data_IF_476481970816
#
_entry.id   IF_476481970816
#
_cell.length_a   1.000
_cell.length_b   1.000
_cell.length_c   1.000
_cell.angle_alpha   90.00
_cell.angle_beta   90.00
_cell.angle_gamma   90.00
#
_symmetry.space_group_name_H-M   'P 1'
#
loop_
_entity.id
_entity.type
_entity.pdbx_description
1 polymer ?
#
# COMPACT_ATOMS: atom_id res chain seq x y z
N UNK A 1 -10.56 -7.73 10.53
CA UNK A 1 -9.26 -8.28 9.67
C UNK A 1 -8.24 -6.80 9.53
N UNK A 2 -9.03 -5.78 8.65
CA UNK A 2 -8.64 -4.55 8.40
C UNK A 2 -8.60 -3.39 9.22
N UNK A 3 -9.57 -3.90 9.73
CA UNK A 3 -10.00 -2.28 10.75
C UNK A 3 -8.77 -2.54 12.43
N UNK A 4 -8.38 -3.47 12.41
CA UNK A 4 -7.54 -4.01 13.30
C UNK A 4 -6.41 -3.92 13.09
N UNK A 5 -5.84 -4.38 11.83
CA UNK A 5 -4.51 -4.29 11.12
C UNK A 5 -4.37 -2.57 11.01
N UNK A 6 -5.45 -2.11 10.40
CA UNK A 6 -5.54 -0.01 10.20
C UNK A 6 -4.90 0.25 11.51
N UNK A 7 -5.76 0.40 12.63
CA UNK A 7 -5.50 0.44 13.98
C UNK A 7 -4.05 0.35 14.39
N UNK A 8 -4.23 -0.92 14.54
CA UNK A 8 -2.67 -1.39 15.65
C UNK A 8 -1.62 -1.67 14.67
N UNK A 9 -1.83 -1.41 13.00
CA UNK A 9 -0.18 -2.32 12.52
C UNK A 9 0.04 -0.48 11.83
N UNK A 10 -0.91 -0.36 10.70
CA UNK A 10 -0.66 0.74 9.77
C UNK A 10 -0.44 2.16 10.74
N UNK A 11 -1.57 2.46 11.36
CA UNK A 11 -1.79 3.69 11.71
C UNK A 11 -0.23 3.60 12.29
N UNK A 12 -0.05 2.94 13.52
CA UNK A 12 1.24 3.88 14.28
C UNK A 12 2.66 2.93 13.52
N UNK A 13 2.39 2.52 12.79
CA UNK A 13 3.89 2.28 11.62
C UNK A 13 4.25 3.73 11.13
N UNK A 14 2.67 4.02 10.38
CA UNK A 14 3.23 5.28 9.18
C UNK A 14 3.22 6.47 10.40
N UNK A 15 2.70 6.50 11.64
CA UNK A 15 2.72 7.88 12.35
C UNK A 15 4.46 7.59 13.15
N UNK A 16 4.96 6.66 13.14
CA UNK A 16 6.18 7.20 13.75
C UNK A 16 7.18 6.87 12.62
N UNK A 17 6.85 6.57 11.49
CA UNK A 17 7.95 5.88 10.20
C UNK A 17 7.98 7.88 9.40
N UNK A 18 6.72 8.62 9.50
CA UNK A 18 7.15 9.78 8.93
C UNK A 18 7.51 10.97 9.83
N UNK A 19 7.25 10.56 11.40
CA UNK A 19 7.78 11.33 12.48
C UNK A 19 9.70 11.27 11.88
N UNK A 20 9.96 9.90 11.75
CA UNK A 20 11.37 9.65 11.63
C UNK A 20 11.97 10.23 10.62
N UNK A 21 11.29 9.85 9.43
CA UNK A 21 11.75 10.06 7.99
C UNK A 21 12.09 11.65 8.02
N UNK A 22 11.18 12.65 8.15
CA UNK A 22 11.04 14.02 8.24
C UNK A 22 12.61 14.34 9.05
N UNK A 23 12.78 13.46 9.75
CA UNK A 23 13.87 13.93 10.95
C UNK A 23 15.53 13.58 10.24
N UNK A 24 15.38 12.85 9.81
CA UNK A 24 16.16 11.69 8.82
C UNK A 24 17.13 12.43 7.48
N UNK A 25 15.72 13.35 7.03
CA UNK A 25 15.70 14.09 5.71
C UNK A 25 16.44 15.31 6.15
N UNK A 26 15.63 15.99 7.16
CA UNK A 26 16.37 16.99 7.55
C UNK A 26 18.31 16.74 7.96
N UNK A 27 18.45 16.50 8.83
CA UNK A 27 19.55 15.52 8.87
C UNK A 27 20.62 15.77 7.64
N UNK A 28 19.92 15.06 6.40
CA UNK A 28 21.07 15.11 5.22
C UNK A 28 21.36 16.57 4.65
N UNK A 29 20.45 17.57 4.84
CA UNK A 29 20.34 18.94 4.51
C UNK A 29 19.92 19.44 3.75
N UNK A 30 18.88 18.08 2.92
CA UNK A 30 17.98 18.54 1.94
C UNK A 30 16.76 19.26 2.05
N UNK A 31 16.72 19.75 1.14
CA UNK A 31 15.26 21.06 1.36
C UNK A 31 14.45 20.83 -0.05
N UNK A 32 13.37 21.08 0.13
CA UNK A 32 12.28 21.19 -1.20
C UNK A 32 11.76 20.11 -1.96
N UNK A 33 12.18 20.29 -3.40
CA UNK A 33 12.08 19.07 -4.10
C UNK A 33 12.96 18.41 -3.98
N UNK A 34 14.41 18.68 -3.55
CA UNK A 34 15.27 17.48 -3.68
C UNK A 34 14.97 16.87 -1.60
N UNK A 35 14.78 17.35 -0.80
CA UNK A 35 14.35 16.70 0.29
C UNK A 35 12.80 16.10 -0.08
N UNK A 36 12.03 15.80 -0.49
CA UNK A 36 10.78 15.52 -0.92
C UNK A 36 11.57 14.54 -1.82
N UNK A 37 12.02 14.42 -2.48
CA UNK A 37 12.71 13.20 -3.71
C UNK A 37 13.52 12.19 -2.66
N UNK A 38 14.49 12.91 -1.23
CA UNK A 38 15.34 11.67 -0.59
C UNK A 38 13.88 10.92 0.04
N UNK A 39 13.11 12.12 0.83
CA UNK A 39 11.86 11.37 1.57
C UNK A 39 11.16 10.30 0.62
N UNK A 40 10.83 10.87 -0.45
CA UNK A 40 10.17 9.47 -1.56
C UNK A 40 10.74 8.53 -1.75
N UNK A 41 12.60 8.30 -2.10
CA UNK A 41 13.43 7.03 -2.02
C UNK A 41 13.01 6.50 -0.98
N UNK A 42 13.16 6.86 0.22
CA UNK A 42 13.14 6.22 1.15
C UNK A 42 12.27 5.58 1.74
N UNK A 43 10.87 5.75 1.59
CA UNK A 43 9.99 5.69 2.08
C UNK A 43 9.17 4.62 1.01
N UNK A 44 9.74 4.37 -0.32
CA UNK A 44 9.25 3.65 -1.35
C UNK A 44 10.14 2.50 -1.85
N UNK A 45 11.44 3.11 -1.73
CA UNK A 45 12.33 1.51 -1.52
C UNK A 45 12.82 0.79 -0.31
N UNK A 46 12.50 1.54 1.23
CA UNK A 46 12.74 1.24 2.50
C UNK A 46 11.63 0.59 2.98
N UNK A 47 10.89 1.55 3.15
CA UNK A 47 9.18 1.53 4.46
C UNK A 47 8.69 0.59 3.82
N UNK A 48 8.13 0.86 2.30
CA UNK A 48 7.16 0.18 1.52
C UNK A 48 7.15 -1.32 1.38
N UNK A 49 8.63 -1.64 1.08
CA UNK A 49 8.61 -3.06 1.06
C UNK A 49 8.77 -3.39 2.43
N UNK A 50 9.10 -3.50 3.01
CA UNK A 50 9.58 -3.98 4.18
C UNK A 50 7.87 -3.75 5.34
N UNK A 51 7.07 -2.66 4.54
CA UNK A 51 5.81 -2.63 5.38
C UNK A 51 4.87 -3.95 5.17
N UNK A 52 4.71 -3.70 3.30
CA UNK A 52 3.81 -4.31 2.60
C UNK A 52 4.11 -5.89 2.64
N UNK A 53 5.57 -6.44 3.35
CA UNK A 53 5.50 -7.97 3.62
C UNK A 53 5.50 -8.14 5.12
N UNK A 54 5.28 -7.16 5.83
CA UNK A 54 4.46 -7.62 7.47
C UNK A 54 3.17 -7.60 7.48
N UNK A 55 2.41 -6.79 6.62
CA UNK A 55 1.48 -6.55 6.44
C UNK A 55 0.81 -7.68 5.51
N UNK A 56 1.42 -7.98 4.65
CA UNK A 56 0.53 -9.43 3.95
C UNK A 56 0.67 -10.54 5.18
N UNK A 57 2.29 -10.97 5.58
CA UNK A 57 2.59 -11.94 6.63
C UNK A 57 1.10 -11.73 7.46
N UNK A 58 1.18 -10.75 8.27
CA UNK A 58 -0.01 -10.25 9.56
C UNK A 58 -1.08 -10.96 8.78
N UNK A 59 -2.09 -10.09 7.45
CA UNK A 59 -2.96 -10.26 7.34
C UNK A 59 -3.60 -11.86 7.07
N UNK A 60 -2.43 -12.81 6.60
CA UNK A 60 -2.83 -14.16 6.50
C UNK A 60 -2.49 -15.00 7.51
N UNK A 61 -1.60 -14.77 8.62
CA UNK A 61 -1.60 -15.27 10.09
C UNK A 61 -2.73 -15.09 10.73
N UNK A 62 -3.43 -13.99 10.50
CA UNK A 62 -4.41 -13.69 11.50
C UNK A 62 -5.59 -13.87 10.94
N UNK A 63 -6.04 -14.51 9.49
CA UNK A 63 -6.40 -15.39 9.10
C UNK A 63 -6.45 -16.97 8.80
N UNK A 64 -5.86 -17.25 9.84
CA UNK A 64 -5.43 -18.98 10.00
C UNK A 64 -4.67 -19.21 9.07
N UNK A 65 -4.09 -18.38 8.03
CA UNK A 65 -3.37 -19.73 6.55
C UNK A 65 -1.75 -19.02 6.81
N UNK A 66 -1.03 -18.84 8.26
CA UNK A 66 0.27 -18.51 8.06
C UNK A 66 1.23 -19.27 7.46
N UNK A 67 0.91 -20.34 7.03
CA UNK A 67 1.49 -21.13 6.04
C UNK A 67 1.62 -20.69 4.29
N UNK A 68 0.77 -19.97 3.66
CA UNK A 68 0.61 -19.02 2.20
C UNK A 68 1.36 -18.10 2.79
N UNK A 69 2.06 -17.64 3.81
CA UNK A 69 2.36 -16.54 3.64
C UNK A 69 4.37 -16.16 3.15
N UNK A 70 4.53 -17.00 3.06
CA UNK A 70 6.10 -17.00 1.97
C UNK A 70 5.59 -17.62 0.56
N UNK A 71 5.11 -18.80 0.34
CA UNK A 71 4.30 -18.75 -0.87
C UNK A 71 3.51 -17.44 -1.54
N UNK A 72 3.01 -16.85 -0.68
CA UNK A 72 1.94 -15.65 -1.71
C UNK A 72 3.51 -14.41 -1.55
N UNK A 73 4.40 -14.07 -0.85
CA UNK A 73 5.23 -13.57 -0.73
C UNK A 73 6.24 -14.41 -1.89
N UNK A 74 6.56 -14.84 -2.41
CA UNK A 74 7.64 -15.36 -3.03
C UNK A 74 6.78 -15.31 -4.72
N UNK A 75 5.46 -15.20 -5.19
CA UNK A 75 4.57 -15.68 -5.89
C UNK A 75 4.47 -13.83 -6.53
N UNK A 76 4.15 -13.01 -5.89
CA UNK A 76 3.27 -11.73 -5.81
C UNK A 76 3.81 -10.24 -5.24
N UNK A 77 5.14 -10.53 -4.55
CA UNK A 77 5.91 -9.95 -4.09
C UNK A 77 6.20 -8.53 -5.04
N UNK A 78 6.99 -8.75 -6.03
CA UNK A 78 7.25 -7.81 -7.04
C UNK A 78 6.58 -7.21 -7.39
N UNK A 79 5.47 -7.86 -8.14
CA UNK A 79 3.96 -7.23 -8.62
C UNK A 79 2.92 -6.47 -7.46
N UNK A 80 3.08 -6.78 -5.92
CA UNK A 80 2.36 -5.70 -5.37
C UNK A 80 2.97 -4.46 -5.03
N UNK A 81 4.88 -4.58 -5.10
CA UNK A 81 5.24 -3.61 -4.86
C UNK A 81 5.53 -2.18 -5.94
N UNK A 82 5.27 -2.97 -7.15
CA UNK A 82 5.42 -2.42 -8.47
C UNK A 82 4.24 -1.89 -8.72
N UNK A 83 2.98 -2.21 -8.26
CA UNK A 83 1.50 -1.71 -8.10
C UNK A 83 1.35 -0.64 -7.17
N UNK A 84 1.39 -1.20 -5.93
CA UNK A 84 1.64 0.20 -4.59
C UNK A 84 2.65 1.52 -5.56
N UNK A 85 3.93 1.23 -5.77
CA UNK A 85 4.36 2.46 -6.42
C UNK A 85 3.91 3.08 -7.58
N UNK A 86 2.90 2.64 -8.61
CA UNK A 86 2.11 3.42 -9.48
C UNK A 86 1.13 4.74 -8.57
N UNK A 87 0.51 3.93 -7.04
CA UNK A 87 -0.56 4.70 -6.66
C UNK A 87 0.16 5.75 -6.04
N UNK A 88 1.38 5.51 -5.03
CA UNK A 88 2.01 5.50 -3.98
C UNK A 88 2.92 6.82 -4.14
N UNK A 89 3.60 6.87 -5.46
CA UNK A 89 5.02 7.29 -5.43
C UNK A 89 4.45 8.94 -6.20
N UNK A 90 3.39 8.95 -7.17
CA UNK A 90 2.76 10.71 -7.40
C UNK A 90 2.31 10.97 -6.18
N UNK A 91 1.85 10.66 -5.27
CA UNK A 91 0.71 10.77 -4.42
C UNK A 91 2.06 11.39 -2.91
N UNK A 92 3.25 10.41 -2.80
CA UNK A 92 3.64 10.80 -2.09
C UNK A 92 4.82 11.89 -1.86
N UNK A 93 5.12 12.26 -3.05
CA UNK A 93 5.54 13.30 -3.94
C UNK A 93 5.28 14.34 -3.94
N UNK A 94 3.90 14.45 -4.14
CA UNK A 94 3.15 15.95 -3.73
C UNK A 94 2.97 15.66 -2.00
N UNK A 95 2.72 14.86 -1.63
CA UNK A 95 2.52 15.05 -0.43
C UNK A 95 3.80 15.25 1.09
N UNK A 96 5.25 15.02 0.32
CA UNK A 96 6.06 15.44 0.78
C UNK A 96 6.82 16.88 0.39
N UNK A 97 6.21 17.34 -0.40
CA UNK A 97 6.87 18.35 -1.04
C UNK A 97 5.80 19.31 -0.94
N UNK A 98 4.30 19.21 -0.23
CA UNK A 98 3.58 20.35 -0.25
C UNK A 98 2.59 20.20 1.26
N UNK A 99 2.59 18.68 1.43
CA UNK A 99 1.41 18.93 2.54
C UNK A 99 2.76 19.03 4.35
N UNK A 100 2.11 19.51 5.16
CA UNK A 100 2.81 20.05 6.39
C UNK A 100 3.26 18.57 7.39
N UNK A 101 4.32 18.12 7.99
CA UNK A 101 4.58 16.93 8.43
C UNK A 101 3.27 16.24 9.23
N UNK A 102 2.82 17.29 9.87
CA UNK A 102 1.57 16.90 11.08
C UNK A 102 0.17 16.43 10.24
N UNK A 103 0.43 16.96 8.92
CA UNK A 103 -0.91 16.65 7.94
C UNK A 103 -0.91 14.99 6.76
N UNK A 104 0.79 15.36 7.01
CA UNK A 104 0.84 14.37 5.76
C UNK A 104 0.10 12.78 6.02
N UNK A 105 0.30 12.13 7.19
CA UNK A 105 -0.64 11.14 7.67
C UNK A 105 -2.23 11.28 7.08
N UNK A 106 -2.59 11.93 7.33
CA UNK A 106 -3.81 12.62 7.11
C UNK A 106 -4.32 12.60 5.96
N UNK A 107 -3.54 13.29 5.01
CA UNK A 107 -3.30 12.88 3.65
C UNK A 107 -3.14 11.70 3.29
N UNK A 108 -2.82 11.11 3.23
CA UNK A 108 -2.57 9.69 3.33
C UNK A 108 -3.62 8.87 3.45
N UNK A 109 -4.09 9.11 4.61
CA UNK A 109 -5.32 8.40 4.82
C UNK A 109 -6.23 8.39 4.18
N UNK A 110 -6.61 9.71 3.64
CA UNK A 110 -7.26 9.86 2.89
C UNK A 110 -7.23 9.36 1.13
N UNK A 111 -6.54 9.39 0.53
CA UNK A 111 -6.23 8.77 -0.46
C UNK A 111 -6.10 6.95 -0.37
N UNK A 112 -5.51 6.75 0.90
CA UNK A 112 -6.31 4.94 1.15
C UNK A 112 -7.16 4.80 1.63
N UNK A 113 -8.27 5.63 1.77
CA UNK A 113 -9.85 5.47 1.59
C UNK A 113 -10.66 6.07 -0.09
N UNK A 114 -9.75 6.86 -0.31
CA UNK A 114 -10.65 6.71 -2.03
C UNK A 114 -10.36 5.42 -2.52
N UNK A 115 -8.68 4.91 -2.48
CA UNK A 115 -8.67 3.96 -2.93
C UNK A 115 -9.09 2.35 -2.81
N UNK A 116 -9.13 2.41 -1.27
CA UNK A 116 -10.37 1.44 -0.95
C UNK A 116 -11.42 1.37 -1.11
N UNK A 117 -12.20 2.43 -1.81
CA UNK A 117 -13.48 2.29 -1.97
C UNK A 117 -13.66 2.12 -3.69
N UNK A 118 -12.43 2.18 -4.27
CA UNK A 118 -12.34 1.92 -5.64
C UNK A 118 -12.33 0.79 -6.20
N UNK A 119 -11.43 0.23 -5.13
CA UNK A 119 -11.25 -1.49 -5.18
C UNK A 119 -12.33 -2.01 -4.86
N UNK A 120 -12.97 -1.53 -3.84
CA UNK A 120 -14.32 -2.22 -3.69
C UNK A 120 -15.33 -2.18 -4.56
N UNK A 121 -15.47 -0.99 -4.96
CA UNK A 121 -16.69 -1.17 -6.34
C UNK A 121 -15.82 -2.01 -7.51
N UNK A 122 -14.66 -1.87 -7.88
CA UNK A 122 -14.51 -2.54 -9.55
C UNK A 122 -14.52 -3.72 -9.12
N UNK A 123 -14.12 -4.77 -7.57
CA UNK A 123 -14.47 -6.05 -7.14
C UNK A 123 -15.73 -6.31 -7.15
N UNK A 124 -17.03 -5.50 -6.87
CA UNK A 124 -18.20 -5.59 -6.99
C UNK A 124 -19.05 -5.48 -8.17
N UNK A 125 -18.49 -4.87 -9.49
CA UNK A 125 -18.62 -5.24 -11.07
C UNK A 125 -19.08 -6.81 -11.06
N UNK A 126 -20.34 -6.91 -11.40
CA UNK A 126 -20.73 -7.96 -11.77
C UNK A 126 -19.74 -8.64 -12.66
N UNK A 127 -18.69 -10.03 -12.67
CA UNK A 127 -18.72 -11.31 -13.35
C UNK A 127 -19.81 -10.86 -14.15
N UNK A 128 -19.75 -10.79 -15.33
CA UNK A 128 -20.46 -11.71 -16.75
C UNK A 128 -20.02 -12.84 -16.42
N UNK A 129 -20.91 -14.03 -16.23
CA UNK A 129 -20.49 -14.97 -16.60
C UNK A 129 -20.15 -15.31 -18.18
N UNK A 130 -19.27 -16.09 -18.14
CA UNK A 130 -18.38 -16.71 -19.69
C UNK A 130 -19.40 -17.47 -20.16
N UNK A 131 -20.15 -17.25 -21.40
CA UNK A 131 -21.15 -18.09 -21.85
C UNK A 131 -20.81 -19.60 -21.73
N UNK A 132 -21.91 -20.33 -21.23
CA UNK A 132 -21.56 -21.70 -21.00
C UNK A 132 -21.39 -22.31 -22.14
N UNK A 133 -20.55 -23.02 -22.78
CA UNK A 133 -20.41 -24.06 -23.80
C UNK A 133 -22.01 -24.48 -24.23
N UNK A 134 -22.05 -23.95 -25.64
CA UNK A 134 -22.78 -24.39 -26.32
C UNK A 134 -23.27 -26.34 -26.21
N UNK A 135 -23.36 -26.79 -25.68
CA UNK A 135 -23.77 -28.49 -25.55
C UNK A 135 -24.07 -29.11 -26.92
N UNK A 136 -23.34 -29.41 -27.76
CA UNK A 136 -23.75 -29.93 -28.85
C UNK A 136 -25.28 -30.66 -28.82
N UNK A 137 -26.43 -30.98 -28.43
CA UNK A 137 -27.22 -31.96 -28.85
C UNK A 137 -27.43 -32.04 -30.37
N UNK A 138 -26.68 -33.86 -30.38
CA UNK A 138 -27.20 -34.71 -31.51
C UNK A 138 -28.39 -34.66 -31.28
N UNK A 139 -29.18 -35.17 -32.26
CA UNK A 139 -30.52 -35.35 -32.92
C UNK A 139 -29.89 -35.55 -34.43
#
# INVERSE_FOLDING_TARGET
>A
VFTFLGAFLVGPALHFWYGSLNKIVAATGFTGTAGAGAALALDQLVFAPCFLAVFIASLFTIEGNASAVVPKLKQDWASTVVTNWKIWVPFQFLNFRFVPVNLQVGAANVIALAWNTYMSWVTHLEVVPAEAPKNGKKK
#
